data_IF_754062356991
#
_entry.id   IF_754062356991
#
_cell.length_a   1.000
_cell.length_b   1.000
_cell.length_c   1.000
_cell.angle_alpha   90.00
_cell.angle_beta   90.00
_cell.angle_gamma   90.00
#
_symmetry.space_group_name_H-M   'P 1'
#
loop_
_entity.id
_entity.type
_entity.pdbx_description
1 polymer ?
#
# COMPACT_ATOMS: atom_id res chain seq x y z
N UNK A 1 -16.18 35.06 -11.14
CA UNK A 1 -15.02 35.36 -10.52
C UNK A 1 -13.75 34.73 -11.11
N UNK A 2 -12.51 35.60 -11.38
CA UNK A 2 -11.47 35.21 -11.93
C UNK A 2 -10.87 34.21 -10.88
N UNK A 3 -10.03 32.59 -11.20
CA UNK A 3 -9.51 31.81 -10.73
C UNK A 3 -8.78 31.81 -10.99
N UNK A 4 -7.74 32.82 -9.01
CA UNK A 4 -6.62 32.76 -9.16
C UNK A 4 -5.41 31.37 -9.16
N UNK A 5 -5.12 31.50 -10.71
CA UNK A 5 -4.59 30.32 -10.80
C UNK A 5 -3.06 30.04 -9.97
N UNK A 6 -2.50 31.58 -9.21
CA UNK A 6 -1.09 31.26 -8.55
C UNK A 6 -1.80 30.52 -7.06
N UNK A 7 -2.64 31.03 -6.70
CA UNK A 7 -3.32 30.50 -4.88
C UNK A 7 -3.57 29.13 -5.33
N UNK A 8 -4.02 28.54 -6.55
CA UNK A 8 -4.81 27.22 -6.73
C UNK A 8 -3.28 26.12 -6.71
N UNK A 9 -2.11 26.52 -7.18
CA UNK A 9 -1.30 25.78 -7.69
C UNK A 9 -0.31 25.51 -6.00
N UNK A 10 -0.32 26.92 -5.44
CA UNK A 10 0.11 26.32 -4.05
C UNK A 10 -0.35 25.74 -3.31
N UNK A 11 -1.98 25.65 -3.21
CA UNK A 11 -2.67 24.34 -2.71
C UNK A 11 -2.70 22.99 -3.19
N UNK A 12 -2.19 23.01 -4.21
CA UNK A 12 -1.74 21.80 -4.83
C UNK A 12 -0.74 20.97 -4.82
N UNK A 13 0.73 21.92 -4.55
CA UNK A 13 1.98 21.40 -4.05
C UNK A 13 1.84 20.87 -2.55
N UNK A 14 1.33 21.98 -1.60
CA UNK A 14 1.14 21.75 -0.36
C UNK A 14 0.63 20.13 -0.05
N UNK A 15 -0.87 19.71 -0.75
CA UNK A 15 -1.65 19.01 -1.17
C UNK A 15 -0.78 17.53 -1.38
N UNK A 16 0.15 17.55 -2.13
CA UNK A 16 1.09 16.51 -2.81
C UNK A 16 1.97 16.28 -1.70
N UNK A 17 2.47 17.74 -1.14
CA UNK A 17 3.14 17.36 -0.24
C UNK A 17 3.52 16.76 1.52
N UNK A 18 2.02 17.23 1.68
CA UNK A 18 1.25 16.26 2.67
C UNK A 18 0.91 14.98 2.61
N UNK A 19 0.74 14.20 1.62
CA UNK A 19 0.29 13.06 1.14
C UNK A 19 2.00 12.26 1.10
N UNK A 20 2.57 12.75 0.56
CA UNK A 20 3.83 12.36 1.20
C UNK A 20 4.57 12.09 2.15
N UNK A 21 4.53 13.01 2.88
CA UNK A 21 4.99 13.54 3.97
C UNK A 21 4.39 12.09 5.18
N UNK A 22 3.29 12.38 5.31
CA UNK A 22 1.86 11.80 6.26
C UNK A 22 2.02 9.96 5.58
N UNK A 23 1.96 10.02 4.52
CA UNK A 23 1.92 8.61 3.54
C UNK A 23 3.32 7.52 3.84
N UNK A 24 4.24 8.44 4.04
CA UNK A 24 5.78 7.48 4.27
C UNK A 24 5.86 7.25 5.69
N UNK A 25 5.01 8.37 6.72
CA UNK A 25 5.02 8.39 8.15
C UNK A 25 3.80 7.13 8.69
N UNK A 26 2.58 6.88 7.87
CA UNK A 26 1.76 5.96 8.07
C UNK A 26 2.03 4.81 7.56
N UNK A 27 2.99 4.70 6.55
CA UNK A 27 3.26 3.31 5.54
C UNK A 27 4.60 2.81 6.46
N UNK A 28 5.24 3.71 7.27
CA UNK A 28 6.20 2.88 8.55
C UNK A 28 5.56 2.37 9.39
N UNK A 29 4.67 3.01 10.01
CA UNK A 29 3.58 2.84 11.17
C UNK A 29 2.65 1.00 10.73
N UNK A 30 2.64 1.08 9.06
CA UNK A 30 2.15 -0.40 9.08
C UNK A 30 2.99 -1.16 8.42
N UNK A 31 3.98 -0.75 8.09
CA UNK A 31 5.05 -1.93 7.96
C UNK A 31 5.58 -2.44 9.73
N UNK A 32 5.86 -1.67 10.76
CA UNK A 32 5.93 -1.87 12.35
C UNK A 32 4.60 -2.52 12.85
N UNK A 33 3.49 -2.41 12.59
CA UNK A 33 1.84 -2.95 12.83
C UNK A 33 2.36 -4.53 12.24
N UNK A 34 2.54 -4.34 10.82
CA UNK A 34 2.93 -5.70 10.46
C UNK A 34 4.15 -6.76 10.52
N UNK A 35 4.96 -6.16 10.81
CA UNK A 35 5.97 -6.62 12.27
C UNK A 35 5.66 -7.41 13.08
N UNK A 36 4.62 -6.40 13.94
CA UNK A 36 4.00 -7.07 15.10
C UNK A 36 3.40 -7.95 15.17
N UNK A 37 2.18 -7.96 14.00
CA UNK A 37 1.82 -8.75 13.71
C UNK A 37 1.97 -10.37 13.26
N UNK A 38 3.41 -10.04 12.43
CA UNK A 38 4.17 -11.42 12.39
C UNK A 38 4.62 -12.14 13.25
N UNK A 39 5.60 -11.40 14.50
CA UNK A 39 5.59 -11.79 15.67
C UNK A 39 4.94 -12.29 16.38
N UNK A 40 3.77 -11.82 16.52
CA UNK A 40 2.65 -12.01 17.35
C UNK A 40 1.96 -13.83 17.29
N UNK A 41 1.65 -13.58 16.01
CA UNK A 41 0.68 -14.73 15.50
C UNK A 41 1.83 -16.11 15.33
N UNK A 42 3.42 -16.17 15.15
CA UNK A 42 4.34 -16.77 15.42
C UNK A 42 4.54 -16.99 16.69
N UNK A 43 4.64 -16.01 17.77
CA UNK A 43 4.80 -16.56 19.14
C UNK A 43 3.57 -17.51 19.41
N UNK A 44 2.32 -16.79 18.86
CA UNK A 44 0.77 -18.08 19.34
C UNK A 44 0.66 -19.29 18.90
N UNK A 45 1.58 -19.69 17.42
CA UNK A 45 1.46 -20.63 17.01
C UNK A 45 3.00 -21.33 17.73
N UNK A 46 3.95 -20.78 17.78
CA UNK A 46 5.02 -21.64 18.60
C UNK A 46 4.48 -22.29 20.20
N UNK A 47 3.88 -21.64 20.36
CA UNK A 47 3.57 -22.02 21.77
C UNK A 47 2.14 -22.75 21.79
N UNK A 48 1.69 -23.48 20.33
CA UNK A 48 0.81 -23.89 20.34
C UNK A 48 0.81 -25.17 19.43
N UNK A 49 2.43 -25.09 18.46
CA UNK A 49 2.38 -26.60 17.49
C UNK A 49 4.05 -27.01 18.55
N UNK A 50 3.94 -28.39 18.47
CA UNK A 50 5.68 -28.48 18.43
C UNK A 50 6.34 -28.65 17.69
N UNK A 51 7.82 -28.59 17.84
CA UNK A 51 8.41 -28.30 16.79
C UNK A 51 8.61 -28.92 15.54
N UNK A 52 8.05 -30.44 16.10
CA UNK A 52 8.29 -31.41 14.88
C UNK A 52 7.62 -31.78 13.90
N UNK A 53 6.65 -31.04 13.95
CA UNK A 53 5.69 -30.79 12.03
C UNK A 53 6.50 -30.33 11.18
N UNK A 54 8.01 -31.43 10.52
CA UNK A 54 8.56 -30.88 9.72
C UNK A 54 7.44 -31.01 8.22
N UNK A 55 6.55 -30.50 8.44
CA UNK A 55 5.51 -30.31 7.54
C UNK A 55 4.89 -28.85 7.94
N UNK A 56 5.54 -27.73 8.02
CA UNK A 56 5.56 -26.59 8.16
C UNK A 56 4.53 -26.11 6.84
N UNK A 57 3.17 -26.33 7.27
CA UNK A 57 1.92 -25.93 6.30
C UNK A 57 2.78 -24.78 4.99
N UNK A 58 2.96 -25.37 3.95
CA UNK A 58 3.47 -23.72 2.67
C UNK A 58 2.32 -22.67 2.45
N UNK A 59 1.06 -23.27 3.27
CA UNK A 59 0.27 -22.61 3.11
C UNK A 59 0.47 -21.32 4.51
N UNK A 60 1.55 -21.69 5.50
CA UNK A 60 1.08 -20.64 6.42
C UNK A 60 1.36 -19.55 6.64
N UNK A 61 2.98 -19.33 5.75
CA UNK A 61 3.30 -18.00 5.07
C UNK A 61 2.19 -17.26 4.44
N UNK A 62 1.72 -17.68 3.53
CA UNK A 62 0.60 -17.24 2.53
C UNK A 62 -0.66 -16.63 3.54
N UNK A 63 -1.14 -17.75 4.81
CA UNK A 63 -2.42 -17.27 5.28
C UNK A 63 -2.01 -15.98 6.35
N UNK A 64 -0.39 -16.07 6.41
CA UNK A 64 -0.46 -14.58 7.60
C UNK A 64 -0.42 -13.51 6.61
N UNK A 65 0.00 -13.39 5.33
CA UNK A 65 -0.40 -12.19 3.99
C UNK A 65 -1.78 -11.95 4.13
N UNK A 66 -2.10 -12.76 3.82
CA UNK A 66 -3.90 -12.77 3.48
C UNK A 66 -4.67 -12.33 4.58
N UNK A 67 -4.17 -12.73 6.10
CA UNK A 67 -4.67 -12.42 7.37
C UNK A 67 -4.61 -10.26 7.02
N UNK A 68 -3.21 -10.46 7.30
CA UNK A 68 -3.15 -8.83 7.14
C UNK A 68 -3.96 -8.06 6.17
N UNK A 69 -3.91 -8.82 4.75
CA UNK A 69 -4.53 -8.29 4.12
C UNK A 69 -6.31 -7.90 4.12
N UNK A 70 -6.45 -8.84 4.72
CA UNK A 70 -8.22 -8.63 5.11
C UNK A 70 -8.22 -7.85 6.17
N UNK A 71 -7.17 -7.54 7.09
CA UNK A 71 -7.48 -6.50 7.91
C UNK A 71 -6.94 -4.71 7.14
N UNK A 72 -6.39 -4.88 7.07
CA UNK A 72 -5.77 -3.20 5.79
C UNK A 72 -7.40 -3.13 4.87
N UNK A 73 -7.95 -4.26 4.50
CA UNK A 73 -8.46 -4.42 3.32
C UNK A 73 -10.14 -3.75 3.93
N UNK A 74 -10.27 -4.11 5.20
CA UNK A 74 -11.53 -4.02 5.99
C UNK A 74 -11.41 -2.38 6.60
N UNK A 75 -10.43 -2.13 6.94
CA UNK A 75 -9.93 -0.50 7.45
C UNK A 75 -9.80 0.20 6.20
N UNK A 76 -9.50 0.07 5.35
CA UNK A 76 -9.70 0.97 3.77
C UNK A 76 -10.97 1.00 3.60
N UNK A 77 -11.99 -0.25 3.39
CA UNK A 77 -13.12 -0.03 3.40
C UNK A 77 -14.11 1.04 4.42
N UNK A 78 -13.37 1.24 5.74
CA UNK A 78 -14.05 2.13 6.30
C UNK A 78 -14.04 3.33 6.12
N UNK A 79 -12.80 3.31 6.33
CA UNK A 79 -12.11 5.14 5.42
C UNK A 79 -12.76 5.16 4.42
N UNK A 80 -12.77 4.58 3.31
CA UNK A 80 -13.20 5.08 2.22
C UNK A 80 -14.71 5.37 2.40
N UNK A 81 -15.47 4.90 3.14
CA UNK A 81 -16.95 5.46 3.34
C UNK A 81 -17.16 6.26 4.53
N UNK A 82 -16.47 6.77 5.06
CA UNK A 82 -16.38 7.66 6.22
C UNK A 82 -16.65 9.01 5.38
N UNK A 83 -16.81 10.04 5.98
CA UNK A 83 -17.19 11.66 5.74
C UNK A 83 -15.68 11.96 6.20
N UNK A 84 -14.12 11.39 6.13
CA UNK A 84 -13.06 11.80 6.14
C UNK A 84 -13.05 13.06 4.49
N UNK A 85 -12.19 14.19 4.86
CA UNK A 85 -11.60 14.86 3.88
C UNK A 85 -10.97 13.92 2.49
N UNK A 86 -10.89 14.65 1.37
CA UNK A 86 -10.36 13.68 0.56
C UNK A 86 -8.76 13.84 0.71
N UNK A 87 -8.05 14.93 1.23
CA UNK A 87 -7.03 15.01 1.53
C UNK A 87 -6.37 13.59 2.60
N UNK A 88 -7.26 13.54 3.89
CA UNK A 88 -7.19 12.06 4.16
C UNK A 88 -7.03 10.80 3.63
N UNK A 89 -7.94 10.76 2.89
CA UNK A 89 -8.45 9.21 2.00
C UNK A 89 -6.76 9.45 1.54
N UNK A 90 -6.52 10.20 0.65
CA UNK A 90 -5.29 9.78 0.07
C UNK A 90 -4.51 9.90 0.52
N UNK A 91 -4.11 10.26 1.67
CA UNK A 91 -2.86 9.83 2.73
C UNK A 91 -3.34 8.20 2.92
N UNK A 92 -4.22 7.86 3.08
CA UNK A 92 -4.61 6.45 3.59
C UNK A 92 -4.66 5.52 2.77
N UNK A 93 -4.68 5.81 1.27
CA UNK A 93 -4.66 5.25 -0.18
C UNK A 93 -3.17 4.81 -0.17
N UNK A 94 -2.05 5.61 0.44
CA UNK A 94 -0.69 5.13 0.88
C UNK A 94 -0.94 3.64 1.01
N UNK A 95 -1.57 3.31 1.96
CA UNK A 95 -1.15 2.06 2.45
C UNK A 95 -1.43 0.84 1.94
N UNK A 96 -2.84 0.54 1.73
CA UNK A 96 -3.56 -0.57 0.46
C UNK A 96 -2.43 -0.29 -0.21
N UNK A 97 -2.27 0.44 -1.45
CA UNK A 97 -1.19 0.72 -2.63
C UNK A 97 -0.24 -0.38 -2.14
N UNK A 98 0.67 0.46 -0.83
CA UNK A 98 2.10 0.15 -0.59
C UNK A 98 2.12 -1.49 -0.20
N UNK A 99 1.05 -2.20 0.16
CA UNK A 99 0.44 -3.14 0.71
C UNK A 99 0.49 -4.45 -0.59
N UNK A 100 -0.22 -3.72 -1.79
CA UNK A 100 -0.76 -5.02 -2.46
C UNK A 100 0.75 -4.75 -3.83
N UNK A 101 1.28 -3.67 -3.62
CA UNK A 101 2.92 -4.08 -4.52
C UNK A 101 3.84 -4.33 -3.59
N UNK A 102 3.85 -4.53 -2.41
CA UNK A 102 5.02 -5.19 -1.34
C UNK A 102 4.75 -6.70 -1.71
N UNK A 103 3.44 -7.24 -1.33
CA UNK A 103 2.83 -8.71 -1.53
C UNK A 103 3.01 -8.83 -2.65
N UNK A 104 2.77 -8.52 -4.08
CA UNK A 104 3.66 -8.47 -5.08
C UNK A 104 4.47 -8.50 -5.59
N UNK A 105 5.86 -8.18 -5.07
CA UNK A 105 6.87 -7.82 -5.27
C UNK A 105 7.50 -8.99 -4.39
N UNK A 106 6.83 -9.39 -3.25
CA UNK A 106 7.28 -10.95 -2.59
C UNK A 106 7.16 -11.92 -2.90
N UNK A 107 5.61 -11.80 -3.31
CA UNK A 107 5.61 -13.23 -4.36
C UNK A 107 6.26 -14.04 -5.77
N UNK A 108 6.42 -12.79 -6.18
CA UNK A 108 6.94 -12.79 -7.55
C UNK A 108 8.57 -12.33 -7.60
N UNK A 109 9.06 -12.34 -6.13
CA UNK A 109 10.76 -11.99 -6.32
C UNK A 109 10.97 -12.70 -7.05
N UNK A 110 11.15 -13.64 -7.58
CA UNK A 110 11.83 -15.05 -8.19
C UNK A 110 11.70 -14.43 -9.63
N UNK A 111 10.99 -13.67 -10.25
CA UNK A 111 10.44 -13.63 -11.45
C UNK A 111 10.23 -11.88 -11.89
N UNK A 112 11.21 -10.88 -11.69
CA UNK A 112 10.98 -9.37 -11.67
C UNK A 112 10.62 -8.98 -12.88
N UNK A 113 10.45 -9.25 -14.03
CA UNK A 113 9.54 -9.13 -15.01
C UNK A 113 8.19 -9.33 -15.03
N UNK A 114 7.66 -9.94 -13.76
CA UNK A 114 6.42 -10.49 -13.60
C UNK A 114 6.05 -9.44 -12.76
N UNK A 115 6.31 -9.21 -12.07
CA UNK A 115 6.19 -7.90 -10.70
C UNK A 115 6.55 -6.57 -11.77
N UNK A 116 7.06 -6.46 -12.51
CA UNK A 116 7.50 -5.09 -13.28
C UNK A 116 5.70 -4.96 -14.16
N UNK A 117 5.73 -6.06 -14.70
CA UNK A 117 4.28 -6.37 -15.95
C UNK A 117 2.89 -6.24 -14.55
N UNK A 118 2.91 -6.83 -13.85
CA UNK A 118 1.63 -7.15 -12.93
C UNK A 118 1.70 -5.60 -12.55
N UNK A 119 2.74 -4.89 -11.76
CA UNK A 119 2.84 -3.61 -11.51
C UNK A 119 2.05 -2.50 -12.24
N UNK A 120 2.53 -2.70 -13.18
CA UNK A 120 2.31 -1.80 -14.48
C UNK A 120 0.98 -1.99 -15.11
N UNK A 121 0.47 -2.95 -14.99
CA UNK A 121 -1.05 -3.33 -15.37
C UNK A 121 -1.71 -3.29 -14.31
N UNK A 122 -1.74 -3.30 -12.98
CA UNK A 122 -2.22 -2.90 -11.73
C UNK A 122 -2.29 -1.22 -11.53
N UNK A 123 -1.03 -0.86 -11.72
CA UNK A 123 -1.22 1.51 -12.07
C UNK A 123 -1.94 1.67 -13.12
N UNK A 124 -1.97 1.12 -14.40
CA UNK A 124 -2.41 1.62 -15.57
C UNK A 124 -4.08 1.39 -15.40
N UNK A 125 -4.43 0.04 -14.57
CA UNK A 125 -6.12 -0.29 -14.58
C UNK A 125 -6.69 0.50 -13.71
N UNK A 126 -5.90 1.04 -12.23
CA UNK A 126 -6.59 1.98 -11.18
C UNK A 126 -6.39 2.98 -11.31
N UNK A 127 -5.78 3.66 -12.20
CA UNK A 127 -5.37 4.80 -12.73
C UNK A 127 -6.42 5.16 -14.02
N UNK A 128 -6.66 4.35 -14.34
CA UNK A 128 -7.82 4.24 -15.94
C UNK A 128 -9.38 4.08 -14.92
N UNK A 129 -9.36 3.50 -13.87
CA UNK A 129 -10.36 3.47 -13.31
C UNK A 129 -10.91 4.97 -12.55
N UNK A 130 -9.37 5.29 -11.81
CA UNK A 130 -10.07 6.83 -11.65
C UNK A 130 -9.99 7.75 -12.46
N UNK A 131 -9.55 7.73 -13.53
CA UNK A 131 -10.16 8.79 -14.84
C UNK A 131 -11.48 8.32 -14.86
N UNK A 132 -11.91 7.15 -15.21
CA UNK A 132 -13.59 7.06 -15.65
C UNK A 132 -14.73 7.40 -13.92
N UNK A 133 -13.63 7.32 -13.18
CA UNK A 133 -14.68 7.54 -11.88
C UNK A 133 -14.96 9.01 -11.55
N UNK A 134 -13.88 10.13 -11.85
CA UNK A 134 -13.69 11.06 -11.99
C UNK A 134 -13.57 11.29 -10.65
N UNK A 135 -12.57 10.74 -10.07
CA UNK A 135 -11.33 10.98 -8.49
C UNK A 135 -10.82 12.20 -8.66
N UNK A 136 -10.58 12.89 -7.65
CA UNK A 136 -9.96 13.88 -7.00
C UNK A 136 -8.47 13.35 -7.96
N UNK A 137 -7.76 14.64 -8.56
CA UNK A 137 -6.55 14.55 -8.64
C UNK A 137 -5.50 14.40 -7.51
N UNK A 138 -5.40 14.43 -6.11
CA UNK A 138 -4.75 13.76 -4.90
C UNK A 138 -4.97 12.13 -5.27
N UNK A 139 -6.00 11.49 -5.50
CA UNK A 139 -5.77 10.05 -5.60
C UNK A 139 -4.76 9.71 -6.65
N UNK A 140 -4.85 10.22 -7.99
CA UNK A 140 -3.80 10.02 -8.76
C UNK A 140 -2.31 10.28 -8.55
N UNK A 141 -2.33 11.73 -8.19
CA UNK A 141 -1.17 11.81 -7.23
C UNK A 141 -0.73 10.52 -6.55
N UNK A 142 -1.08 10.43 -5.57
CA UNK A 142 -1.16 9.50 -4.66
C UNK A 142 -0.69 7.96 -4.97
N UNK A 143 -1.20 7.61 -6.50
CA UNK A 143 -1.21 6.38 -7.00
C UNK A 143 0.18 6.04 -7.90
N UNK A 144 0.61 7.69 -8.46
CA UNK A 144 1.77 7.65 -9.18
C UNK A 144 2.87 8.00 -7.99
N UNK A 145 2.64 8.61 -6.69
CA UNK A 145 3.65 8.57 -6.25
C UNK A 145 4.51 7.07 -5.29
N UNK A 146 3.21 6.32 -5.27
CA UNK A 146 3.40 5.04 -4.45
C UNK A 146 3.96 3.86 -5.90
N UNK A 147 3.86 3.90 -6.72
CA UNK A 147 3.46 3.13 -8.28
C UNK A 147 5.58 3.52 -8.44
N UNK A 148 5.86 4.84 -8.35
CA UNK A 148 7.35 5.47 -8.41
C UNK A 148 8.35 4.86 -7.37
N UNK A 149 7.49 5.06 -5.97
CA UNK A 149 8.46 4.51 -4.62
C UNK A 149 8.78 3.23 -5.04
N UNK A 150 7.38 2.31 -4.99
CA UNK A 150 7.79 0.82 -4.80
C UNK A 150 9.10 0.47 -6.56
N UNK A 151 8.57 1.04 -7.77
CA UNK A 151 9.72 0.70 -8.53
C UNK A 151 11.05 1.34 -8.20
N UNK A 152 11.50 2.28 -7.58
CA UNK A 152 12.61 2.45 -7.12
C UNK A 152 13.47 1.95 -5.87
N UNK A 153 12.42 1.15 -4.81
CA UNK A 153 12.58 0.48 -4.15
C UNK A 153 13.39 -1.15 -4.47
N UNK A 154 12.34 -1.16 -5.72
CA UNK A 154 12.78 -2.45 -6.44
C UNK A 154 13.91 -2.17 -7.04
N UNK A 155 14.14 -1.63 -8.16
CA UNK A 155 15.48 -1.37 -8.82
C UNK A 155 16.55 -1.05 -7.96
N UNK A 156 16.34 -0.26 -6.58
CA UNK A 156 17.76 -0.31 -5.28
C UNK A 156 17.94 -1.39 -4.89
N UNK A 157 16.89 -2.44 -5.05
CA UNK A 157 17.62 -3.86 -4.22
C UNK A 157 17.38 -3.36 -2.57
N UNK A 158 16.54 -2.53 -2.25
CA UNK A 158 15.95 -2.34 -0.91
C UNK A 158 14.79 -3.38 -0.38
N UNK A 159 15.92 -4.31 0.45
CA UNK A 159 15.38 -5.10 0.81
C UNK A 159 14.02 -4.35 2.10
N UNK A 160 12.86 -5.20 1.94
CA UNK A 160 11.57 -4.77 2.67
C UNK A 160 11.08 -5.81 3.92
#
# INVERSE_FOLDING_TARGET
MPINKKEDAKKKIFSALAVAFFGFILLNITFFLLFLYHKLIDSITQASIQPDMNMAFDWYPLAKYLGFLIIIGTMTYKVFRSKLKTIYKAIYLTVPLAVMYATTGMYLHRWPVAVYTIGTISTAGILYWFYRTKQPWIYHYTLILMATVMFLITVLGVEI
#
